data_IF_411359989745
#
_entry.id   IF_411359989745
#
_cell.length_a   1.000
_cell.length_b   1.000
_cell.length_c   1.000
_cell.angle_alpha   90.00
_cell.angle_beta   90.00
_cell.angle_gamma   90.00
#
_symmetry.space_group_name_H-M   'P 1'
#
loop_
_entity.id
_entity.type
_entity.pdbx_description
1 polymer ?
#
# COMPACT_ATOMS: atom_id res chain seq x y z
N UNK A 1 6.09 5.11 2.03
CA UNK A 1 6.55 3.54 2.14
C UNK A 1 5.57 3.41 3.72
N UNK A 2 5.62 1.69 4.02
CA UNK A 2 4.84 1.38 5.31
C UNK A 2 6.12 1.61 6.50
N UNK A 3 5.85 2.11 7.57
CA UNK A 3 6.37 2.12 8.67
C UNK A 3 5.42 1.07 9.99
N UNK A 4 6.40 0.57 9.87
CA UNK A 4 5.94 -0.81 10.86
C UNK A 4 6.62 -0.61 12.51
N UNK A 5 5.88 -0.60 12.95
CA UNK A 5 6.56 -0.46 15.10
C UNK A 5 7.03 -1.58 14.91
N UNK A 6 8.18 -2.02 16.13
CA UNK A 6 9.11 -2.99 16.04
C UNK A 6 8.18 -3.94 17.44
N UNK A 7 8.60 -4.83 17.93
CA UNK A 7 8.14 -5.59 18.94
C UNK A 7 8.92 -6.08 20.01
N UNK A 8 8.84 -5.41 21.13
CA UNK A 8 10.02 -5.14 21.99
C UNK A 8 10.17 -6.42 22.36
N UNK A 9 11.60 -6.74 23.14
CA UNK A 9 11.99 -8.00 23.67
C UNK A 9 11.38 -8.94 24.66
N UNK A 10 10.48 -7.97 25.42
CA UNK A 10 9.87 -8.02 26.71
C UNK A 10 8.41 -8.23 26.83
N UNK A 11 7.60 -8.30 25.56
CA UNK A 11 6.81 -9.41 25.56
C UNK A 11 6.56 -10.28 25.15
N UNK A 12 6.50 -11.39 26.53
CA UNK A 12 6.39 -12.47 26.05
C UNK A 12 7.03 -13.40 24.79
N UNK A 13 6.77 -14.78 24.63
CA UNK A 13 7.08 -15.64 23.50
C UNK A 13 5.49 -16.13 23.20
N UNK A 14 4.62 -15.42 23.33
CA UNK A 14 3.40 -15.69 23.17
C UNK A 14 2.12 -14.50 22.36
N UNK A 15 3.33 -13.74 22.12
CA UNK A 15 2.96 -12.64 20.77
C UNK A 15 2.73 -13.37 19.43
N UNK A 16 2.04 -14.71 18.98
CA UNK A 16 2.17 -15.33 17.79
C UNK A 16 2.48 -14.17 16.62
N UNK A 17 3.89 -14.86 15.71
CA UNK A 17 4.34 -14.28 14.18
C UNK A 17 3.12 -14.05 14.00
N UNK A 18 2.51 -13.13 14.35
CA UNK A 18 1.09 -12.52 13.05
C UNK A 18 2.07 -11.73 12.17
N UNK A 19 2.12 -12.33 10.90
CA UNK A 19 2.81 -12.14 9.55
C UNK A 19 1.95 -10.90 9.43
N UNK A 20 2.25 -9.13 8.72
CA UNK A 20 1.77 -8.28 8.08
C UNK A 20 1.40 -8.73 6.68
N UNK A 21 0.37 -8.38 5.96
CA UNK A 21 0.10 -8.22 4.77
C UNK A 21 0.53 -6.83 4.78
N UNK A 22 1.15 -6.25 4.02
CA UNK A 22 1.00 -4.52 3.61
C UNK A 22 0.18 -4.71 1.44
N UNK A 23 -0.41 -3.95 1.63
CA UNK A 23 -1.39 -4.16 0.11
C UNK A 23 -1.52 -2.58 -0.46
N UNK A 24 -0.81 -2.42 -1.99
CA UNK A 24 -1.06 -0.94 -2.22
C UNK A 24 -1.88 -1.84 -3.25
N UNK A 25 -3.35 -1.00 -3.47
CA UNK A 25 -4.57 -1.18 -4.77
C UNK A 25 -4.35 0.14 -5.25
N UNK A 26 -4.46 -0.08 -6.79
CA UNK A 26 -4.96 1.44 -8.01
C UNK A 26 -5.97 0.84 -7.99
N UNK A 27 -7.26 1.42 -8.01
CA UNK A 27 -8.57 1.30 -8.47
C UNK A 27 -8.61 2.90 -9.79
N UNK A 28 -9.66 2.33 -10.65
CA UNK A 28 -10.34 2.93 -11.19
C UNK A 28 -11.79 3.12 -10.98
N UNK A 29 -12.56 4.67 -10.86
CA UNK A 29 -13.97 4.66 -10.69
C UNK A 29 -14.47 5.56 -12.25
N UNK A 30 -15.72 4.98 -12.47
CA UNK A 30 -16.18 5.40 -13.23
C UNK A 30 -17.54 6.04 -13.32
N UNK A 31 -18.34 6.48 -13.67
CA UNK A 31 -19.66 7.20 -13.34
C UNK A 31 -20.89 5.84 -13.98
N UNK A 32 -20.39 5.74 -14.94
CA UNK A 32 -21.20 4.29 -15.73
C UNK A 32 -21.31 3.09 -15.07
N UNK A 33 -20.73 2.66 -14.26
CA UNK A 33 -20.51 1.80 -13.04
C UNK A 33 -20.14 1.74 -11.73
N UNK A 34 -21.25 1.07 -11.29
CA UNK A 34 -21.35 1.53 -9.77
C UNK A 34 -20.38 1.02 -8.61
N UNK A 35 -19.42 0.69 -9.02
CA UNK A 35 -18.00 0.52 -7.95
C UNK A 35 -17.02 0.54 -8.82
N UNK A 36 -15.91 0.58 -7.73
CA UNK A 36 -14.16 0.80 -8.34
C UNK A 36 -14.26 -0.57 -8.96
N UNK A 37 -13.11 -0.16 -10.41
CA UNK A 37 -12.88 -1.79 -10.96
C UNK A 37 -11.32 -1.81 -10.36
N UNK A 38 -10.85 -2.72 -9.82
CA UNK A 38 -9.48 -2.98 -9.61
C UNK A 38 -8.64 -2.77 -10.90
N UNK A 39 -7.34 -2.07 -11.00
CA UNK A 39 -6.43 -2.18 -12.00
C UNK A 39 -5.35 -2.73 -11.46
N UNK A 40 -4.97 -2.65 -10.51
CA UNK A 40 -3.34 -3.62 -9.79
C UNK A 40 -3.36 -3.35 -8.63
N UNK A 41 -2.51 -4.31 -7.74
CA UNK A 41 -2.55 -4.96 -7.01
C UNK A 41 -0.46 -5.38 -6.79
N UNK A 42 -0.42 -5.07 -5.56
CA UNK A 42 1.18 -5.30 -5.18
C UNK A 42 0.83 -5.20 -3.71
N UNK A 43 1.65 -6.89 -3.16
CA UNK A 43 1.19 -6.99 -1.62
C UNK A 43 2.62 -7.66 -1.55
N UNK A 44 3.23 -7.60 -0.06
CA UNK A 44 4.26 -8.10 0.28
C UNK A 44 3.91 -8.50 2.31
N UNK A 45 3.68 -10.08 2.06
CA UNK A 45 3.88 -10.58 3.17
C UNK A 45 5.60 -10.35 4.59
N UNK A 46 4.97 -9.49 5.78
CA UNK A 46 6.36 -9.22 6.22
C UNK A 46 6.39 -10.03 7.54
N UNK A 47 7.27 -10.25 8.02
CA UNK A 47 7.16 -10.54 9.62
C UNK A 47 7.93 -9.45 10.39
N UNK A 48 6.66 -9.17 11.65
CA UNK A 48 7.68 -7.51 12.23
C UNK A 48 8.23 -7.83 12.85
N UNK A 49 8.82 -6.22 12.82
CA UNK A 49 10.26 -6.28 12.74
C UNK A 49 10.73 -6.70 14.25
N UNK A 50 11.75 -6.98 14.99
CA UNK A 50 12.44 -7.28 16.38
C UNK A 50 13.63 -6.04 16.40
N UNK A 51 13.70 -6.27 17.59
CA UNK A 51 14.24 -5.08 17.78
C UNK A 51 13.93 -3.79 18.23
N UNK A 52 15.06 -2.85 18.39
CA UNK A 52 14.96 -1.26 18.25
C UNK A 52 14.15 -0.36 17.25
N UNK A 53 14.07 -1.01 16.16
CA UNK A 53 14.03 -0.16 15.10
C UNK A 53 13.25 -0.38 14.24
N UNK A 54 11.77 0.35 13.57
CA UNK A 54 11.08 -0.34 12.76
C UNK A 54 11.51 -0.66 11.63
N UNK A 55 10.52 -1.64 10.92
CA UNK A 55 10.61 -1.80 9.88
C UNK A 55 10.01 -0.57 8.80
N UNK A 56 10.95 -0.88 7.46
CA UNK A 56 10.53 -0.03 6.25
C UNK A 56 10.48 -0.57 5.24
N UNK A 57 9.28 -0.24 3.99
CA UNK A 57 8.92 -1.44 3.55
C UNK A 57 8.21 -0.48 2.25
N UNK A 58 8.63 -0.46 1.11
CA UNK A 58 8.66 0.61 0.01
C UNK A 58 7.20 -0.41 -1.52
N UNK A 59 6.71 -0.29 -1.31
CA UNK A 59 5.99 -0.72 -2.67
C UNK A 59 6.10 0.05 -3.98
N UNK A 60 6.25 -0.39 -5.24
CA UNK A 60 6.10 0.60 -6.35
C UNK A 60 5.84 -0.32 -7.37
N UNK A 61 4.81 0.01 -7.97
CA UNK A 61 4.10 -0.77 -8.66
C UNK A 61 3.48 0.44 -10.68
N UNK A 62 3.50 -0.29 -11.69
CA UNK A 62 3.19 0.58 -12.42
C UNK A 62 2.33 -0.03 -13.59
N UNK A 63 1.75 0.10 -14.52
CA UNK A 63 1.07 0.00 -15.93
C UNK A 63 0.61 0.85 -16.53
N UNK A 64 0.04 0.16 -17.22
CA UNK A 64 -1.26 1.22 -18.29
C UNK A 64 -2.35 0.49 -18.08
N UNK A 65 -3.57 1.28 -18.46
CA UNK A 65 -5.10 1.24 -18.45
C UNK A 65 -5.65 2.15 -19.40
N UNK A 66 -6.59 1.78 -20.15
CA UNK A 66 -7.34 2.72 -20.81
C UNK A 66 -8.23 3.74 -19.85
N UNK A 67 -8.22 4.92 -20.17
CA UNK A 67 -9.11 5.89 -19.27
C UNK A 67 -10.20 6.34 -20.51
N UNK A 68 -11.28 6.47 -19.72
CA UNK A 68 -12.05 7.96 -20.31
C UNK A 68 -12.16 9.07 -19.85
N UNK A 69 -12.64 10.14 -20.55
CA UNK A 69 -12.66 11.49 -19.78
C UNK A 69 -13.74 11.31 -18.56
N UNK A 70 -13.82 11.67 -17.08
CA UNK A 70 -13.82 11.79 -16.31
C UNK A 70 -13.62 10.40 -15.22
N UNK A 71 -13.35 9.50 -15.40
CA UNK A 71 -12.50 8.11 -15.21
C UNK A 71 -11.49 8.86 -13.82
N UNK A 72 -11.96 8.32 -12.42
CA UNK A 72 -10.85 8.61 -11.20
C UNK A 72 -10.22 7.43 -10.94
N UNK A 73 -8.75 7.87 -10.68
CA UNK A 73 -7.75 6.75 -10.19
C UNK A 73 -7.58 7.16 -8.82
N UNK A 74 -7.62 6.15 -7.92
CA UNK A 74 -7.10 5.92 -6.61
C UNK A 74 -6.52 5.06 -5.97
N UNK A 75 -6.00 5.63 -5.08
CA UNK A 75 -4.93 4.13 -4.28
C UNK A 75 -5.22 3.98 -2.95
N UNK A 76 -5.20 2.64 -2.43
CA UNK A 76 -5.57 1.95 -1.29
C UNK A 76 -4.68 1.51 -0.51
N UNK A 77 -4.35 1.72 0.79
CA UNK A 77 -3.29 0.52 1.42
C UNK A 77 -3.98 -0.35 2.33
N UNK A 78 -3.51 -1.24 2.71
CA UNK A 78 -4.08 -2.38 3.98
C UNK A 78 -4.01 -1.49 5.37
N UNK A 79 -2.99 -0.56 5.74
CA UNK A 79 -2.63 -0.52 6.54
C UNK A 79 -2.07 1.37 6.19
N UNK A 80 -3.10 2.08 6.31
CA UNK A 80 -3.14 3.55 6.20
C UNK A 80 -2.40 4.71 7.35
N UNK A 81 -2.52 4.07 8.35
CA UNK A 81 -2.22 4.58 9.95
C UNK A 81 -0.62 4.50 9.73
N UNK A 82 0.07 3.53 9.20
CA UNK A 82 1.12 2.96 9.21
C UNK A 82 2.06 3.45 7.67
N UNK A 83 1.00 4.31 7.06
CA UNK A 83 2.14 4.83 5.77
C UNK A 83 2.36 6.20 5.85
N UNK A 84 3.45 6.19 5.46
CA UNK A 84 3.96 7.62 5.60
C UNK A 84 3.92 8.00 4.06
N UNK A 85 3.41 9.59 4.84
CA UNK A 85 2.49 10.44 3.92
C UNK A 85 3.25 11.47 3.37
N UNK A 86 4.62 11.57 3.46
CA UNK A 86 5.55 12.41 3.17
C UNK A 86 5.69 12.20 1.78
N UNK A 87 6.01 13.88 0.60
CA UNK A 87 5.37 13.58 -0.42
C UNK A 87 7.17 12.78 -1.29
N UNK A 88 7.98 12.89 -1.02
CA UNK A 88 9.32 11.88 -1.80
C UNK A 88 9.27 10.37 -1.17
N UNK A 89 8.49 10.28 -0.14
CA UNK A 89 8.23 8.49 0.13
C UNK A 89 7.33 7.50 -0.48
N UNK A 90 5.72 8.90 -0.50
CA UNK A 90 4.78 8.14 -1.13
C UNK A 90 4.31 8.90 -1.81
N UNK A 91 4.02 8.77 -3.63
CA UNK A 91 3.17 9.12 -4.46
C UNK A 91 2.54 8.36 -5.26
N UNK A 92 1.83 8.88 -6.08
CA UNK A 92 1.21 8.80 -7.46
C UNK A 92 0.96 9.42 -7.93
N UNK A 93 1.45 9.03 -9.62
CA UNK A 93 1.35 9.93 -11.13
C UNK A 93 0.84 8.78 -12.49
N UNK A 94 0.74 9.82 -12.83
CA UNK A 94 -0.19 9.05 -14.39
C UNK A 94 0.29 10.30 -15.52
N UNK A 95 0.47 9.32 -16.85
CA UNK A 95 1.01 9.88 -17.67
C UNK A 95 0.34 9.45 -18.85
N UNK A 96 0.26 10.66 -20.28
CA UNK A 96 -0.82 9.73 -21.31
C UNK A 96 0.59 8.63 -21.88
N UNK A 97 0.04 7.90 -22.76
CA UNK A 97 1.40 7.31 -23.39
C UNK A 97 0.17 6.63 -25.10
N UNK A 98 0.20 7.24 -25.83
CA UNK A 98 -0.64 6.59 -26.99
C UNK A 98 -1.96 7.43 -27.01
#
# INVERSE_FOLDING_TARGET
YFRLPSVGETEGDGAEDEGAELVQYIYKKMSSYTGPILLMKSSRSVCWPRGQEPGLFSLHQAGTAFLQPADRLFVTVSNASTTEMDGRASYFGAFLVG
#
